data_IF_121097652176
#
_entry.id   IF_121097652176
#
_cell.length_a   1.000
_cell.length_b   1.000
_cell.length_c   1.000
_cell.angle_alpha   90.00
_cell.angle_beta   90.00
_cell.angle_gamma   90.00
#
_symmetry.space_group_name_H-M   'P 1'
#
loop_
_entity.id
_entity.type
_entity.pdbx_description
1 polymer ?
#
# COMPACT_ATOMS: atom_id res chain seq x y z
N UNK A 1 28.14 32.72 22.41
CA UNK A 1 26.14 32.38 22.77
C UNK A 1 25.98 32.77 21.46
N UNK A 2 25.90 34.10 21.41
CA UNK A 2 25.44 34.76 19.77
C UNK A 2 25.76 34.51 18.81
N UNK A 3 27.14 33.94 18.59
CA UNK A 3 27.40 33.28 16.56
C UNK A 3 26.81 32.06 16.67
N UNK A 4 26.71 31.50 17.78
CA UNK A 4 25.92 29.94 17.79
C UNK A 4 24.25 29.81 17.11
N UNK A 5 23.72 30.94 17.74
CA UNK A 5 22.08 31.05 17.69
C UNK A 5 21.98 31.66 16.59
N UNK A 6 23.16 32.21 15.54
CA UNK A 6 22.94 33.14 14.41
C UNK A 6 23.26 31.79 13.56
N UNK A 7 23.88 30.94 13.48
CA UNK A 7 24.54 29.75 12.96
C UNK A 7 23.30 29.11 12.07
N UNK A 8 22.56 28.04 13.86
CA UNK A 8 21.22 27.42 13.63
C UNK A 8 19.81 28.42 13.07
N UNK A 9 19.87 29.57 13.48
CA UNK A 9 19.13 30.51 12.08
C UNK A 9 19.13 30.33 10.98
N UNK A 10 20.56 30.59 9.97
CA UNK A 10 20.90 30.33 9.11
C UNK A 10 20.68 29.05 8.48
N UNK A 11 21.38 27.92 8.80
CA UNK A 11 20.65 26.84 8.45
C UNK A 11 19.34 26.39 8.73
N UNK A 12 18.21 27.01 9.50
CA UNK A 12 16.70 26.82 9.04
C UNK A 12 16.55 26.88 8.02
N UNK A 13 17.18 28.33 7.74
CA UNK A 13 16.51 29.64 6.85
C UNK A 13 16.78 28.40 5.52
N UNK A 14 18.08 28.23 5.30
CA UNK A 14 18.14 27.62 3.87
C UNK A 14 17.79 26.30 3.42
N UNK A 15 17.27 25.40 4.68
CA UNK A 15 16.44 24.40 4.44
C UNK A 15 15.09 24.56 4.14
N UNK A 16 14.38 25.94 4.56
CA UNK A 16 13.17 25.69 4.40
C UNK A 16 13.19 26.18 2.97
N UNK A 17 13.48 27.04 2.78
CA UNK A 17 14.17 27.63 0.86
C UNK A 17 14.11 26.29 0.15
N UNK A 18 14.86 25.48 0.54
CA UNK A 18 14.90 24.43 -0.49
C UNK A 18 14.26 23.14 -0.57
N UNK A 19 13.32 22.97 0.33
CA UNK A 19 11.91 22.85 0.67
C UNK A 19 11.09 23.02 -0.27
N UNK A 20 10.76 24.58 -0.19
CA UNK A 20 9.97 25.01 -1.23
C UNK A 20 10.20 25.28 -2.37
N UNK A 21 11.58 24.87 -3.28
CA UNK A 21 11.34 24.75 -4.62
C UNK A 21 11.72 23.24 -4.85
N UNK A 22 11.09 22.34 -3.96
CA UNK A 22 10.97 20.61 -4.22
C UNK A 22 9.94 20.35 -5.09
N UNK A 23 9.70 20.02 -6.58
CA UNK A 23 9.07 19.23 -7.20
C UNK A 23 7.54 18.42 -6.72
N UNK A 24 8.32 17.59 -5.80
CA UNK A 24 7.11 16.58 -4.98
C UNK A 24 6.63 17.34 -4.07
N UNK A 25 6.94 18.09 -3.16
CA UNK A 25 6.56 18.68 -2.23
C UNK A 25 5.80 19.86 -2.98
N UNK A 26 5.78 20.51 -3.88
CA UNK A 26 4.70 21.21 -4.58
C UNK A 26 3.72 20.47 -5.58
N UNK A 27 3.76 19.43 -6.21
CA UNK A 27 2.59 18.89 -6.75
C UNK A 27 1.52 18.11 -5.72
N UNK A 28 2.14 17.94 -4.34
CA UNK A 28 1.72 17.09 -3.50
C UNK A 28 0.78 19.04 -2.90
N UNK A 29 1.24 19.76 -2.44
CA UNK A 29 0.67 20.91 -2.01
C UNK A 29 -0.77 20.95 -3.01
N UNK A 30 -0.52 21.26 -4.33
CA UNK A 30 -1.21 21.44 -5.13
C UNK A 30 -1.98 20.48 -5.13
N UNK A 31 -1.97 18.91 -5.14
CA UNK A 31 -3.14 18.13 -5.01
C UNK A 31 -3.89 18.14 -3.69
N UNK A 32 -3.49 18.24 -2.48
CA UNK A 32 -4.03 18.54 -1.21
C UNK A 32 -5.45 19.48 -1.52
N UNK A 33 -5.22 20.49 -2.21
CA UNK A 33 -6.14 21.65 -1.82
C UNK A 33 -6.16 21.95 -0.53
N UNK A 34 -5.50 22.38 0.09
CA UNK A 34 -5.63 22.82 1.27
C UNK A 34 -6.38 22.04 2.38
N UNK A 35 -6.48 20.48 1.73
CA UNK A 35 -7.18 19.32 2.68
C UNK A 35 -6.32 18.89 4.06
N UNK A 36 -5.11 19.48 4.28
CA UNK A 36 -3.66 19.44 5.33
C UNK A 36 -3.38 20.44 5.40
N UNK A 37 -2.84 20.56 6.73
CA UNK A 37 -2.36 22.35 7.03
C UNK A 37 -0.81 21.73 6.45
N UNK A 38 -0.47 23.19 5.91
CA UNK A 38 0.57 23.49 5.58
C UNK A 38 2.17 22.89 6.33
N UNK A 39 1.69 23.47 7.13
CA UNK A 39 3.49 23.14 8.61
C UNK A 39 2.89 21.47 8.46
N UNK A 40 2.29 20.75 8.72
CA UNK A 40 2.36 19.32 8.67
C UNK A 40 3.13 18.82 7.07
N UNK A 41 2.56 19.14 6.30
CA UNK A 41 3.53 18.37 4.96
C UNK A 41 4.47 18.86 4.77
N UNK A 42 4.84 20.14 5.04
CA UNK A 42 6.67 20.72 5.08
C UNK A 42 7.20 19.87 6.24
N UNK A 43 6.50 19.46 7.44
CA UNK A 43 7.09 18.73 8.28
C UNK A 43 7.52 17.48 7.99
N UNK A 44 6.26 16.99 6.82
CA UNK A 44 6.88 15.18 6.83
C UNK A 44 7.83 15.35 5.30
N UNK A 45 8.27 16.76 4.33
CA UNK A 45 8.90 16.41 3.34
C UNK A 45 10.80 17.17 4.03
N UNK A 46 10.78 17.70 5.42
CA UNK A 46 11.92 18.19 5.47
C UNK A 46 12.27 16.71 6.74
N UNK A 47 11.58 15.58 6.34
CA UNK A 47 11.81 14.16 7.57
C UNK A 47 13.51 14.20 6.97
N UNK A 48 14.71 14.23 7.74
CA UNK A 48 15.89 13.54 7.82
C UNK A 48 15.96 12.36 7.00
N UNK A 49 15.01 11.45 7.21
CA UNK A 49 14.68 10.13 6.53
C UNK A 49 14.03 10.06 4.66
N UNK A 50 14.06 11.60 4.21
CA UNK A 50 13.47 11.83 3.14
C UNK A 50 14.91 11.72 2.12
N UNK A 51 14.23 10.17 0.93
CA UNK A 51 15.41 10.37 -0.04
C UNK A 51 14.93 9.75 -1.42
N UNK A 52 15.73 9.88 -2.16
CA UNK A 52 15.43 9.66 -3.59
C UNK A 52 16.18 8.07 -3.67
N UNK A 53 15.14 6.85 -3.68
CA UNK A 53 15.47 5.35 -4.36
C UNK A 53 16.10 5.15 -5.96
N UNK A 54 17.57 5.33 -6.13
CA UNK A 54 16.93 5.63 -7.90
C UNK A 54 16.77 3.35 -8.51
N UNK A 55 17.16 3.13 -7.67
CA UNK A 55 16.63 1.30 -7.28
C UNK A 55 15.49 1.05 -7.91
N UNK A 56 14.73 1.99 -7.46
CA UNK A 56 12.81 2.25 -7.82
C UNK A 56 12.49 2.01 -9.25
N UNK A 57 13.10 2.81 -9.96
CA UNK A 57 12.50 2.51 -11.12
C UNK A 57 13.77 1.74 -12.25
N UNK A 58 14.34 1.09 -11.87
CA UNK A 58 15.04 -0.04 -12.48
C UNK A 58 13.83 -1.41 -12.15
N UNK A 59 13.40 -1.63 -10.54
CA UNK A 59 12.69 -2.35 -10.54
C UNK A 59 10.41 -2.58 -11.13
N UNK A 60 10.99 -1.27 -11.28
CA UNK A 60 9.47 -1.15 -12.79
C UNK A 60 9.98 -1.58 -13.91
N UNK A 61 10.97 -1.39 -14.39
CA UNK A 61 11.83 -2.14 -16.07
C UNK A 61 11.31 -3.86 -16.16
N UNK A 62 11.44 -4.09 -15.08
CA UNK A 62 11.52 -5.54 -14.70
C UNK A 62 10.11 -6.26 -14.19
N UNK A 63 8.88 -6.17 -14.60
CA UNK A 63 7.49 -6.35 -13.55
C UNK A 63 8.03 -8.04 -13.81
N UNK A 64 7.51 -8.80 -12.79
CA UNK A 64 7.17 -10.05 -12.81
C UNK A 64 6.02 -10.72 -13.44
N UNK A 65 4.90 -9.68 -13.34
CA UNK A 65 3.69 -10.28 -14.04
C UNK A 65 3.65 -10.40 -15.77
N UNK A 66 5.31 -9.83 -16.47
CA UNK A 66 5.64 -10.58 -18.01
C UNK A 66 6.06 -11.55 -18.15
N UNK A 67 6.29 -12.61 -17.26
CA UNK A 67 6.84 -14.16 -17.34
C UNK A 67 6.02 -14.47 -17.47
N UNK A 68 6.02 -15.89 -18.48
CA UNK A 68 4.73 -16.78 -19.24
C UNK A 68 4.61 -17.32 -17.65
N UNK A 69 3.05 -17.79 -17.38
CA UNK A 69 2.54 -18.81 -16.48
C UNK A 69 3.10 -19.65 -15.70
N UNK A 70 3.86 -20.39 -16.86
CA UNK A 70 4.64 -21.85 -16.23
C UNK A 70 5.57 -20.86 -14.92
N UNK A 71 6.35 -20.04 -15.21
CA UNK A 71 7.60 -19.51 -14.51
C UNK A 71 6.99 -18.16 -13.58
N UNK A 72 5.57 -17.87 -13.87
CA UNK A 72 4.87 -17.12 -12.29
C UNK A 72 4.63 -17.90 -11.27
N UNK A 73 3.91 -19.13 -11.65
CA UNK A 73 3.46 -19.97 -10.98
C UNK A 73 4.82 -20.50 -10.13
N UNK A 74 5.44 -20.66 -10.60
CA UNK A 74 6.55 -21.03 -9.80
C UNK A 74 7.01 -19.90 -8.47
N UNK A 75 7.06 -19.08 -9.03
CA UNK A 75 6.92 -18.11 -7.51
C UNK A 75 6.41 -17.93 -6.52
N UNK A 76 5.16 -17.94 -6.77
CA UNK A 76 3.97 -17.99 -5.47
C UNK A 76 3.21 -19.13 -5.28
N UNK A 77 3.49 -20.11 -6.31
CA UNK A 77 2.79 -21.57 -5.98
C UNK A 77 4.32 -22.57 -5.28
N UNK A 78 4.34 -22.66 -4.33
CA UNK A 78 5.44 -23.13 -3.38
C UNK A 78 4.72 -23.94 -2.04
N UNK A 79 5.24 -25.64 -1.98
CA UNK A 79 4.81 -26.09 -1.44
C UNK A 79 4.80 -25.69 0.04
N UNK A 80 5.84 -24.60 0.17
CA UNK A 80 6.29 -23.89 2.09
C UNK A 80 5.08 -23.01 1.91
N UNK A 81 4.56 -21.97 1.02
CA UNK A 81 3.80 -21.48 0.82
C UNK A 81 2.64 -21.70 1.16
N UNK A 82 1.90 -23.21 0.38
CA UNK A 82 0.99 -24.02 0.68
C UNK A 82 0.48 -24.23 2.05
N UNK A 83 1.60 -25.13 2.67
CA UNK A 83 2.00 -24.95 4.26
C UNK A 83 1.90 -23.83 5.21
N UNK A 84 2.42 -22.88 4.69
CA UNK A 84 1.90 -21.48 5.60
C UNK A 84 0.50 -21.16 5.54
N UNK A 85 -0.25 -21.41 4.47
CA UNK A 85 -1.47 -20.95 4.38
C UNK A 85 -2.65 -21.72 4.96
N UNK A 86 -1.89 -22.92 5.04
CA UNK A 86 -3.16 -23.84 5.66
C UNK A 86 -3.00 -23.75 7.09
N UNK A 87 -1.24 -23.33 7.72
CA UNK A 87 -1.45 -23.48 8.92
C UNK A 87 -2.04 -21.76 9.65
N UNK A 88 -1.90 -20.72 8.64
CA UNK A 88 -2.54 -19.56 8.76
C UNK A 88 -3.86 -19.72 9.16
N UNK A 89 -4.45 -20.25 8.24
CA UNK A 89 -5.90 -20.39 7.84
C UNK A 89 -6.43 -21.45 8.91
N UNK A 90 -5.85 -22.51 9.95
CA UNK A 90 -6.03 -23.08 10.74
C UNK A 90 -6.09 -22.31 12.18
N UNK A 91 -4.96 -21.55 12.20
CA UNK A 91 -4.50 -20.49 13.38
C UNK A 91 -5.90 -19.36 13.55
N UNK A 92 -6.43 -18.75 13.06
CA UNK A 92 -7.19 -17.82 12.43
C UNK A 92 -8.76 -18.21 11.99
N UNK A 93 -8.93 -19.26 11.52
CA UNK A 93 -9.97 -20.20 11.78
C UNK A 93 -11.20 -19.42 12.17
N UNK A 94 -11.56 -18.66 13.29
CA UNK A 94 -12.69 -18.04 13.62
C UNK A 94 -12.81 -16.56 12.83
N UNK A 95 -11.86 -16.17 12.85
CA UNK A 95 -11.43 -14.49 12.70
C UNK A 95 -11.81 -14.61 10.70
N UNK A 96 -11.29 -15.93 9.81
CA UNK A 96 -11.69 -15.82 8.51
C UNK A 96 -13.27 -16.43 8.15
N UNK A 97 -13.73 -17.43 8.74
CA UNK A 97 -15.07 -17.53 8.71
C UNK A 97 -15.65 -16.17 9.39
N UNK A 98 -15.72 -15.27 10.13
CA UNK A 98 -16.80 -14.08 10.04
C UNK A 98 -16.29 -13.25 9.09
N UNK A 99 -15.10 -12.82 8.55
CA UNK A 99 -15.11 -12.20 7.34
C UNK A 99 -16.06 -12.49 6.32
N UNK A 100 -16.04 -13.79 6.52
CA UNK A 100 -15.96 -14.67 4.90
C UNK A 100 -17.59 -14.50 4.97
N UNK A 101 -18.31 -14.76 6.00
CA UNK A 101 -19.59 -14.34 6.66
C UNK A 101 -19.80 -13.19 6.12
N UNK A 102 -19.51 -12.15 6.61
CA UNK A 102 -19.76 -10.92 6.71
C UNK A 102 -19.87 -9.78 5.42
N UNK A 103 -18.61 -10.43 4.74
CA UNK A 103 -18.38 -10.54 3.37
C UNK A 103 -19.19 -10.73 2.04
N UNK A 104 -19.08 -11.86 2.34
CA UNK A 104 -19.96 -13.00 1.31
C UNK A 104 -18.55 -13.16 -0.11
N UNK A 105 -17.24 -13.48 0.96
CA UNK A 105 -16.61 -14.28 -0.16
C UNK A 105 -15.58 -15.06 0.63
N UNK A 106 -15.33 -16.27 -0.54
CA UNK A 106 -14.72 -17.33 -0.51
C UNK A 106 -13.48 -17.05 1.01
N UNK A 107 -13.36 -18.36 1.77
CA UNK A 107 -12.20 -17.77 2.81
C UNK A 107 -10.90 -18.15 2.12
N UNK A 108 -10.69 -18.98 1.33
CA UNK A 108 -9.43 -19.49 0.53
C UNK A 108 -8.88 -18.28 -0.11
N UNK A 109 -10.12 -17.43 -1.06
CA UNK A 109 -9.73 -16.64 -1.65
C UNK A 109 -8.74 -15.52 -0.73
N UNK A 110 -9.48 -15.31 0.06
CA UNK A 110 -8.76 -13.73 1.59
C UNK A 110 -7.74 -14.87 1.95
N UNK A 111 -7.35 -15.98 1.99
CA UNK A 111 -6.23 -16.60 2.46
C UNK A 111 -5.12 -16.24 1.45
N UNK A 112 -5.98 -16.98 0.38
CA UNK A 112 -4.42 -17.19 -1.15
C UNK A 112 -4.15 -15.19 -1.05
N UNK A 113 -5.05 -14.41 -0.94
CA UNK A 113 -4.36 -12.75 -1.66
C UNK A 113 -3.91 -12.26 -0.63
N UNK A 114 -3.77 -12.51 1.11
CA UNK A 114 -3.10 -12.00 2.17
C UNK A 114 -1.62 -13.45 1.95
N UNK A 115 -1.49 -14.26 1.45
CA UNK A 115 -0.45 -15.38 0.89
C UNK A 115 0.65 -14.42 -0.21
N UNK A 116 -0.04 -14.61 -0.84
CA UNK A 116 0.24 -13.47 -2.85
C UNK A 116 0.92 -12.46 -2.07
N UNK A 117 0.42 -11.47 -1.19
CA UNK A 117 0.69 -9.95 -1.06
C UNK A 117 2.04 -9.78 -0.07
N UNK A 118 1.60 -10.80 1.21
CA UNK A 118 2.75 -10.18 1.82
C UNK A 118 3.22 -11.58 2.60
N UNK A 119 3.26 -13.16 1.95
CA UNK A 119 3.14 -14.09 2.30
C UNK A 119 3.20 -14.14 4.44
N UNK A 120 1.75 -13.72 4.52
CA UNK A 120 0.92 -14.47 5.85
C UNK A 120 1.74 -13.32 6.48
N UNK A 121 2.23 -11.79 5.94
CA UNK A 121 2.94 -10.87 7.12
C UNK A 121 4.22 -10.65 7.31
N UNK A 122 5.12 -11.97 6.57
CA UNK A 122 6.65 -11.99 6.65
C UNK A 122 6.85 -11.14 5.67
N UNK A 123 6.69 -10.61 4.88
CA UNK A 123 7.21 -9.83 3.39
C UNK A 123 6.25 -8.81 3.20
N UNK A 124 6.72 -7.41 3.63
CA UNK A 124 5.18 -6.43 3.70
C UNK A 124 6.46 -4.37 3.65
N UNK A 125 7.53 -5.09 3.78
CA UNK A 125 8.33 -3.58 3.78
C UNK A 125 9.63 -3.66 3.47
N UNK A 126 9.88 -3.51 2.28
CA UNK A 126 11.26 -2.95 1.59
C UNK A 126 11.83 -1.36 1.64
N UNK A 127 11.12 -0.53 1.38
CA UNK A 127 10.99 0.98 1.76
C UNK A 127 9.73 1.21 2.48
N UNK A 128 10.17 2.94 3.15
CA UNK A 128 9.66 3.93 3.68
C UNK A 128 8.18 4.15 2.27
N UNK A 129 6.89 4.40 2.54
CA UNK A 129 5.76 4.25 1.61
C UNK A 129 5.94 5.62 0.87
N UNK A 130 6.30 7.02 1.83
CA UNK A 130 6.62 7.94 1.47
C UNK A 130 7.64 7.90 0.67
N UNK A 131 9.30 7.59 0.74
CA UNK A 131 10.18 7.40 -0.24
C UNK A 131 10.14 6.74 -1.40
N UNK A 132 9.07 5.76 -1.08
CA UNK A 132 8.79 4.97 -2.53
C UNK A 132 7.59 5.47 -3.30
N UNK A 133 6.89 6.40 -2.87
CA UNK A 133 6.22 7.46 -3.87
C UNK A 133 6.69 8.92 -4.42
N UNK A 134 7.94 8.90 -3.26
CA UNK A 134 8.69 10.60 -3.76
C UNK A 134 9.46 10.16 -4.62
N UNK A 135 10.34 9.25 -4.47
CA UNK A 135 10.95 8.55 -5.68
C UNK A 135 10.45 8.55 -7.61
N UNK A 136 8.92 8.12 -6.98
CA UNK A 136 8.41 7.96 -8.77
C UNK A 136 8.20 8.82 -8.67
N UNK A 137 7.86 10.27 -8.13
CA UNK A 137 7.66 10.98 -8.43
C UNK A 137 8.39 12.36 -8.91
N UNK A 138 9.72 12.10 -8.80
CA UNK A 138 11.33 12.84 -9.11
C UNK A 138 11.31 11.81 -10.84
N UNK A 139 11.77 10.27 -10.43
CA UNK A 139 12.46 9.59 -11.21
C UNK A 139 11.80 8.68 -12.48
N UNK A 140 10.53 8.93 -12.00
CA UNK A 140 9.91 8.37 -13.41
C UNK A 140 8.88 9.49 -13.71
N UNK A 141 8.42 9.94 -14.61
CA UNK A 141 7.69 11.13 -15.69
C UNK A 141 6.08 10.60 -15.77
N UNK A 142 6.27 9.18 -16.51
CA UNK A 142 5.22 8.87 -16.65
C UNK A 142 4.31 8.12 -15.49
N UNK A 143 4.98 7.97 -14.29
CA UNK A 143 4.15 7.65 -12.86
C UNK A 143 3.70 9.19 -12.15
N UNK A 144 4.57 10.05 -12.13
CA UNK A 144 4.75 11.27 -11.51
C UNK A 144 3.37 12.02 -10.78
N UNK A 145 2.96 12.38 -12.28
CA UNK A 145 1.39 12.12 -11.74
C UNK A 145 0.04 10.93 -10.57
N UNK A 146 0.65 9.82 -10.74
CA UNK A 146 -0.29 8.68 -9.89
C UNK A 146 0.12 8.78 -8.97
N UNK A 147 1.75 9.11 -8.90
CA UNK A 147 2.22 9.17 -7.43
C UNK A 147 2.34 10.04 -6.80
N UNK A 148 2.11 11.40 -7.18
CA UNK A 148 1.61 12.51 -6.18
C UNK A 148 0.39 12.03 -5.49
N UNK A 149 -1.12 11.55 -6.24
CA UNK A 149 -2.05 11.18 -5.81
C UNK A 149 -2.10 10.06 -4.82
N UNK A 150 -0.69 9.44 -5.13
CA UNK A 150 -0.84 8.33 -3.82
C UNK A 150 -0.03 9.01 -3.04
N UNK A 151 0.63 9.80 -2.49
CA UNK A 151 1.16 10.55 -1.43
C UNK A 151 0.30 11.81 -1.06
N UNK A 152 -0.31 12.00 -1.35
CA UNK A 152 -1.25 12.90 -0.77
C UNK A 152 -2.40 12.50 -0.54
N UNK A 153 -2.65 10.96 -0.80
CA UNK A 153 -3.66 10.13 0.29
C UNK A 153 -2.97 9.42 1.19
N UNK A 154 -1.50 8.96 0.89
CA UNK A 154 -0.93 8.91 1.81
C UNK A 154 -0.89 9.60 3.55
N UNK A 155 -0.83 10.69 2.93
CA UNK A 155 -0.44 12.24 4.13
C UNK A 155 -1.30 11.98 4.78
N UNK A 156 -2.56 11.56 3.73
CA UNK A 156 -4.13 12.30 4.34
C UNK A 156 -4.07 11.47 5.90
N UNK A 157 -4.05 9.72 5.33
CA UNK A 157 -3.93 9.06 6.37
C UNK A 157 -2.83 9.24 7.46
N UNK A 158 -1.67 9.22 6.94
CA UNK A 158 -0.71 9.90 8.52
C UNK A 158 -0.98 10.87 9.54
N UNK A 159 -1.47 11.66 8.79
CA UNK A 159 -2.04 12.73 9.38
C UNK A 159 -3.43 12.48 10.45
N UNK A 160 -4.43 12.20 9.71
CA UNK A 160 -5.70 11.28 10.45
C UNK A 160 -5.25 10.37 11.50
N UNK A 161 -4.23 9.25 11.57
CA UNK A 161 -4.25 8.52 12.12
C UNK A 161 -3.10 9.13 13.32
N UNK A 162 -2.33 10.16 13.10
CA UNK A 162 -1.36 10.33 13.98
C UNK A 162 -0.16 9.73 13.93
N UNK A 163 0.21 9.36 12.64
CA UNK A 163 1.35 8.15 12.42
C UNK A 163 2.37 8.79 11.57
N UNK A 164 3.98 8.53 11.91
CA UNK A 164 4.99 9.28 11.40
C UNK A 164 5.02 8.44 10.06
N UNK A 165 5.19 9.86 9.06
CA UNK A 165 5.39 9.18 7.60
C UNK A 165 6.59 8.59 6.84
N UNK A 166 7.77 8.32 7.88
CA UNK A 166 8.62 7.62 7.43
C UNK A 166 8.67 6.47 7.97
N UNK A 167 7.79 6.03 9.04
CA UNK A 167 7.76 4.85 9.84
C UNK A 167 7.00 3.92 8.63
N UNK A 168 5.79 3.84 8.24
CA UNK A 168 5.34 3.32 7.56
C UNK A 168 6.01 2.66 6.67
N UNK A 169 6.07 1.34 5.94
CA UNK A 169 6.83 0.52 5.44
C UNK A 169 6.22 0.05 4.18
N UNK A 170 6.77 -0.24 3.30
CA UNK A 170 5.84 -0.43 1.96
C UNK A 170 6.74 -1.74 0.87
N UNK A 171 6.45 -1.54 -0.25
CA UNK A 171 6.86 -1.56 -1.56
C UNK A 171 7.11 -0.77 -2.22
N UNK A 172 8.07 -1.03 -3.29
CA UNK A 172 8.48 -0.43 -4.58
C UNK A 172 7.61 0.71 -5.33
N UNK A 173 6.52 -0.15 -5.01
CA UNK A 173 5.14 0.62 -5.57
C UNK A 173 4.03 1.69 -4.97
N UNK A 174 4.76 2.07 -3.66
CA UNK A 174 3.79 2.47 -2.19
C UNK A 174 2.89 1.62 -1.82
N UNK A 175 2.61 0.49 -2.34
CA UNK A 175 2.02 -0.53 -1.45
C UNK A 175 2.26 -1.13 0.12
N UNK A 176 1.82 -1.05 0.82
CA UNK A 176 1.74 -1.30 2.68
C UNK A 176 0.48 -1.96 2.83
N UNK A 177 1.35 -2.55 4.35
CA UNK A 177 0.16 -3.24 4.84
C UNK A 177 0.59 -4.85 4.49
N UNK A 178 -0.20 -5.77 5.27
CA UNK A 178 -0.25 -7.22 4.92
C UNK A 178 -0.98 -7.64 3.54
N UNK A 179 -2.45 -6.59 3.62
CA UNK A 179 -2.38 -6.88 1.81
C UNK A 179 -1.98 -5.99 0.83
N UNK A 180 -1.10 -5.19 1.33
CA UNK A 180 -0.39 -4.41 0.15
C UNK A 180 -1.13 -3.40 -0.59
N UNK A 181 -2.11 -2.67 0.36
CA UNK A 181 -2.85 -1.82 -0.40
C UNK A 181 -2.00 -0.69 -0.71
N UNK A 182 -2.19 0.26 -2.19
CA UNK A 182 -2.23 1.48 -2.30
C UNK A 182 -2.92 2.39 -1.49
N UNK A 183 -1.44 3.42 -1.43
CA UNK A 183 -3.03 4.59 -0.57
C UNK A 183 -4.18 5.08 -0.95
N UNK A 184 -4.72 5.27 -2.04
CA UNK A 184 -6.06 5.57 -2.37
C UNK A 184 -6.96 4.11 -1.64
N UNK A 185 -6.40 2.88 -2.36
CA UNK A 185 -7.04 1.91 -2.02
C UNK A 185 -7.42 1.61 -0.49
N UNK A 186 -6.18 1.94 0.50
CA UNK A 186 -6.44 1.55 1.61
C UNK A 186 -7.57 2.71 2.15
N UNK A 187 -7.46 3.75 1.62
CA UNK A 187 -8.54 5.14 2.15
C UNK A 187 -9.52 4.22 2.12
N UNK A 188 -10.16 3.89 0.36
CA UNK A 188 -11.29 3.36 0.06
C UNK A 188 -12.11 2.02 0.49
N UNK A 189 -11.08 1.08 1.05
CA UNK A 189 -11.84 0.14 1.18
C UNK A 189 -11.34 -0.64 2.31
N UNK A 190 -10.36 -0.41 2.95
CA UNK A 190 -9.76 -0.14 4.57
C UNK A 190 -10.73 -0.39 5.86
N UNK A 191 -11.06 -1.09 6.37
CA UNK A 191 -12.07 -1.17 7.50
C UNK A 191 -11.62 -1.80 8.73
N UNK A 192 -12.08 -0.95 9.73
CA UNK A 192 -11.79 -1.62 11.25
C UNK A 192 -12.78 -2.80 11.82
N UNK A 193 -12.42 -4.16 10.90
CA UNK A 193 -13.20 -4.84 11.48
C UNK A 193 -13.13 -5.55 13.10
N UNK A 194 -12.51 -4.87 14.06
CA UNK A 194 -12.26 -5.84 15.00
C UNK A 194 -12.64 -4.43 16.41
N UNK A 195 -13.50 -3.29 15.68
CA UNK A 195 -14.45 -2.32 16.33
C UNK A 195 -13.75 -1.59 17.58
N UNK A 196 -12.06 -1.36 16.81
CA UNK A 196 -11.31 -1.00 18.29
C UNK A 196 -10.87 0.39 17.77
N UNK A 197 -11.51 1.04 16.78
CA UNK A 197 -11.52 2.83 16.62
C UNK A 197 -10.49 2.94 15.33
N UNK A 198 -10.07 2.25 14.99
CA UNK A 198 -8.21 2.04 14.27
C UNK A 198 -8.49 1.75 12.70
N UNK A 199 -8.07 1.91 11.78
CA UNK A 199 -7.95 0.53 10.21
C UNK A 199 -6.53 0.27 10.65
N UNK A 200 -5.65 -0.73 11.10
CA UNK A 200 -4.70 -0.94 11.21
C UNK A 200 -3.99 -2.17 9.97
N UNK A 201 -3.37 -1.58 9.31
CA UNK A 201 -2.90 -2.58 8.12
C UNK A 201 -1.55 -3.54 7.84
N UNK A 202 -1.05 -3.68 9.55
CA UNK A 202 -0.84 -4.82 10.04
C UNK A 202 -1.50 -5.71 10.85
N UNK A 203 -2.87 -5.00 11.40
CA UNK A 203 -3.99 -6.16 12.02
C UNK A 203 -4.11 -7.39 11.18
N UNK A 204 -4.45 -8.24 11.34
CA UNK A 204 -5.49 -9.61 10.42
C UNK A 204 -6.80 -9.22 10.65
N UNK A 205 -7.86 -8.67 11.72
CA UNK A 205 -8.40 -8.98 11.53
C UNK A 205 -8.97 -7.75 10.23
N UNK A 206 -8.45 -6.47 10.69
CA UNK A 206 -8.30 -5.54 9.73
C UNK A 206 -8.28 -5.84 8.19
N UNK A 207 -7.31 -6.04 8.08
CA UNK A 207 -6.67 -6.71 6.80
C UNK A 207 -7.34 -7.62 6.24
N UNK A 208 -7.63 -8.63 6.74
CA UNK A 208 -8.73 -9.87 5.89
C UNK A 208 -10.25 -9.34 5.88
N UNK A 209 -10.50 -8.01 6.57
CA UNK A 209 -11.43 -7.33 6.29
C UNK A 209 -11.26 -6.50 5.25
N UNK A 210 -10.66 -5.99 5.44
CA UNK A 210 -10.58 -4.79 3.95
C UNK A 210 -10.07 -5.89 2.75
N UNK A 211 -9.60 -6.94 2.87
CA UNK A 211 -9.45 -7.55 1.39
C UNK A 211 -10.60 -7.80 1.11
N UNK A 212 -11.37 -8.51 1.64
CA UNK A 212 -12.80 -9.00 1.71
C UNK A 212 -13.95 -7.89 1.11
N UNK A 213 -13.50 -7.07 1.81
CA UNK A 213 -14.45 -5.69 1.69
C UNK A 213 -14.27 -5.21 -0.08
N UNK A 214 -12.47 -4.84 -0.24
CA UNK A 214 -12.64 -4.72 -1.61
C UNK A 214 -12.82 -5.45 -2.78
N UNK A 215 -12.53 -7.21 -2.35
CA UNK A 215 -13.32 -7.95 -3.40
C UNK A 215 -14.83 -7.19 -3.46
N UNK A 216 -15.49 -7.44 -2.44
CA UNK A 216 -16.85 -7.40 -2.53
C UNK A 216 -17.51 -5.90 -3.68
N UNK A 217 -17.14 -5.17 -2.62
CA UNK A 217 -16.91 -3.40 -3.79
C UNK A 217 -16.51 -3.88 -5.41
N UNK A 218 -16.00 -4.59 -5.49
CA UNK A 218 -15.48 -4.86 -6.89
C UNK A 218 -15.95 -5.84 -7.55
N UNK A 219 -17.52 -5.83 -7.39
CA UNK A 219 -18.21 -7.40 -7.39
C UNK A 219 -18.13 -8.80 -7.69
N UNK A 220 -17.53 -8.85 -6.32
CA UNK A 220 -16.95 -10.54 -6.10
C UNK A 220 -18.83 -11.06 -5.60
N UNK A 221 -19.31 -11.84 -6.35
CA UNK A 221 -20.18 -12.75 -5.47
C UNK A 221 -20.72 -13.87 -5.07
N UNK A 222 -21.32 -14.24 -4.11
CA UNK A 222 -20.98 -15.18 -3.39
C UNK A 222 -22.08 -16.42 -4.36
N UNK A 223 -22.70 -16.15 -5.28
CA UNK A 223 -23.66 -17.11 -5.62
C UNK A 223 -22.82 -17.37 -7.07
N UNK A 224 -21.74 -16.94 -7.39
CA UNK A 224 -20.68 -17.23 -8.58
C UNK A 224 -20.08 -18.19 -8.41
N UNK A 225 -20.13 -19.36 -9.17
CA UNK A 225 -19.20 -20.36 -9.71
C UNK A 225 -18.56 -20.25 -10.74
N UNK A 226 -18.42 -19.23 -10.96
CA UNK A 226 -17.99 -18.75 -12.49
C UNK A 226 -16.50 -18.20 -12.39
N UNK A 227 -15.76 -18.96 -12.51
CA UNK A 227 -14.22 -18.36 -12.57
C UNK A 227 -13.41 -18.76 -14.05
N UNK A 228 -14.00 -17.87 -14.98
CA UNK A 228 -14.18 -17.60 -16.30
C UNK A 228 -13.65 -15.98 -16.25
N UNK A 229 -12.84 -15.63 -17.03
CA UNK A 229 -12.37 -14.55 -17.36
C UNK A 229 -13.44 -13.50 -17.27
N UNK A 230 -15.04 -13.58 -17.33
CA UNK A 230 -16.22 -12.90 -17.56
C UNK A 230 -16.73 -12.86 -16.71
N UNK A 231 -16.25 -14.08 -15.57
CA UNK A 231 -17.10 -14.07 -14.12
C UNK A 231 -16.64 -13.00 -13.51
N UNK A 232 -17.82 -12.85 -12.33
CA UNK A 232 -17.63 -11.83 -11.41
C UNK A 232 -16.42 -12.00 -10.54
N UNK A 233 -15.85 -13.45 -10.18
CA UNK A 233 -14.91 -13.65 -9.12
C UNK A 233 -13.90 -12.95 -9.76
N UNK A 234 -13.42 -13.59 -10.74
CA UNK A 234 -12.26 -13.00 -11.90
C UNK A 234 -11.88 -11.62 -12.09
N UNK A 235 -12.63 -11.04 -12.09
CA UNK A 235 -13.25 -9.30 -12.14
C UNK A 235 -12.60 -8.58 -10.99
N UNK A 236 -13.37 -9.18 -9.94
CA UNK A 236 -13.14 -8.72 -8.45
C UNK A 236 -11.50 -9.12 -8.02
N UNK A 237 -10.82 -10.01 -8.78
CA UNK A 237 -9.76 -10.73 -7.93
C UNK A 237 -8.61 -9.56 -8.86
N UNK A 238 -9.44 -9.65 -10.72
CA UNK A 238 -8.30 -8.63 -11.47
C UNK A 238 -8.26 -7.57 -11.07
N UNK A 239 -9.20 -6.88 -10.31
CA UNK A 239 -9.17 -5.65 -10.09
C UNK A 239 -8.34 -5.22 -8.73
N UNK A 240 -7.76 -6.08 -7.91
CA UNK A 240 -6.79 -5.94 -6.63
C UNK A 240 -5.85 -6.05 -7.41
N UNK A 241 -5.41 -6.58 -8.71
CA UNK A 241 -4.17 -6.90 -9.18
C UNK A 241 -4.56 -6.81 -10.68
N UNK A 242 -4.07 -6.09 -11.70
CA UNK A 242 -4.39 -5.69 -13.19
C UNK A 242 -3.45 -7.03 -13.47
N UNK A 243 -3.05 -8.23 -13.60
CA UNK A 243 -2.74 -9.13 -14.22
C UNK A 243 -3.28 -10.42 -14.08
N UNK A 244 -3.64 -11.19 -15.36
CA UNK A 244 -4.09 -12.49 -15.43
C UNK A 244 -3.27 -13.54 -14.56
N UNK A 245 -1.77 -13.80 -15.08
CA UNK A 245 -1.35 -14.33 -13.94
C UNK A 245 -1.41 -13.99 -12.69
N UNK A 246 -2.15 -13.11 -11.67
CA UNK A 246 -2.05 -12.92 -10.84
C UNK A 246 -3.63 -13.62 -10.36
N UNK A 247 -4.63 -13.71 -11.51
CA UNK A 247 -5.79 -14.17 -11.16
C UNK A 247 -5.96 -15.85 -11.17
N UNK A 248 -4.78 -16.47 -11.84
CA UNK A 248 -4.85 -17.42 -12.57
C UNK A 248 -4.12 -18.57 -11.29
#
# INVERSE_FOLDING_TARGET
MKNLIKIIFLITFSFSEEIDEDLAYQKVLEKLDGALPKSFVKKAFSHEGVKIHKEIAERFAKPYEKKAWSDYRKIFVKESRISAGAKFYKNNLKLISSVSEKYGVDPFIIVTIAGVESNYGVHHSQFSVFNALYSQIHDMPRRSKWATRELAEFLKYCFSDKLDTQEIGGSYAGAFGFGQFIPSSFTTYSVDFNDNGIREPYSWPDVLGSIANYLRLNGYSSNSEDYSKKGDIYKAIYAYNHADNYVM
#
